data_IF_316064616484
#
_entry.id   IF_316064616484
#
_cell.length_a   1.000
_cell.length_b   1.000
_cell.length_c   1.000
_cell.angle_alpha   90.00
_cell.angle_beta   90.00
_cell.angle_gamma   90.00
#
_symmetry.space_group_name_H-M   'P 1'
#
loop_
_entity.id
_entity.type
_entity.pdbx_description
1 polymer ?
#
# COMPACT_ATOMS: atom_id res chain seq x y z
N UNK A 1 -6.27 -30.88 -3.65
CA UNK A 1 -6.38 -29.03 -2.84
C UNK A 1 -5.48 -28.94 -2.28
N UNK A 2 -4.21 -28.61 -2.92
CA UNK A 2 -2.58 -28.60 -1.88
C UNK A 2 -3.11 -27.08 -1.05
N UNK A 3 -2.92 -27.29 -0.12
CA UNK A 3 -2.80 -26.09 1.05
C UNK A 3 -1.39 -25.41 0.37
N UNK A 4 -1.45 -24.08 0.06
CA UNK A 4 -0.40 -23.41 0.03
C UNK A 4 -0.07 -22.98 1.55
N UNK A 5 1.56 -23.36 1.66
CA UNK A 5 1.89 -22.92 2.99
C UNK A 5 1.44 -21.46 3.02
N UNK A 6 1.10 -20.80 3.93
CA UNK A 6 1.04 -19.30 4.25
C UNK A 6 2.42 -19.05 4.89
N UNK A 7 2.89 -18.11 4.27
CA UNK A 7 4.50 -17.25 5.08
C UNK A 7 4.08 -16.69 6.67
N UNK A 8 5.03 -17.29 7.08
CA UNK A 8 5.37 -16.83 8.57
C UNK A 8 5.60 -15.08 8.82
N UNK A 9 5.28 -14.87 9.50
CA UNK A 9 5.81 -13.72 10.27
C UNK A 9 6.94 -12.69 9.91
N UNK A 10 8.33 -13.20 10.37
CA UNK A 10 9.37 -12.82 9.73
C UNK A 10 9.66 -12.96 7.86
N UNK A 11 8.74 -14.42 7.30
CA UNK A 11 9.22 -14.05 6.53
C UNK A 11 8.66 -12.98 5.59
N UNK A 12 7.31 -12.37 5.77
CA UNK A 12 6.64 -11.28 5.61
C UNK A 12 7.02 -10.10 5.69
N UNK A 13 7.58 -9.64 6.91
CA UNK A 13 8.64 -8.60 7.22
C UNK A 13 10.10 -8.59 6.36
N UNK A 14 10.27 -9.66 6.22
CA UNK A 14 11.62 -9.39 5.37
C UNK A 14 11.38 -9.09 3.60
N UNK A 15 9.78 -9.98 3.08
CA UNK A 15 9.51 -9.50 2.08
C UNK A 15 9.40 -7.67 1.61
N UNK A 16 8.23 -7.43 3.07
CA UNK A 16 8.40 -5.99 2.99
C UNK A 16 9.71 -5.23 3.73
N UNK A 17 10.61 -5.34 3.96
CA UNK A 17 11.61 -4.92 3.70
C UNK A 17 12.85 -4.66 2.50
N UNK A 18 12.95 -5.84 1.82
CA UNK A 18 13.27 -6.30 0.35
C UNK A 18 12.67 -5.39 -0.67
N UNK A 19 11.15 -5.01 -0.17
CA UNK A 19 10.14 -4.28 -1.25
C UNK A 19 10.05 -3.00 -0.85
N UNK A 20 10.80 -2.59 0.40
CA UNK A 20 11.05 -0.80 1.14
C UNK A 20 9.72 -0.82 1.54
N UNK A 21 8.68 -1.72 1.37
CA UNK A 21 7.05 -1.27 2.14
C UNK A 21 6.74 -0.99 3.65
N UNK A 22 6.42 -0.04 3.97
CA UNK A 22 6.72 0.32 5.43
C UNK A 22 4.76 0.20 5.97
N UNK A 23 4.97 -0.92 7.02
CA UNK A 23 3.32 -1.05 7.49
C UNK A 23 3.14 0.21 8.38
N UNK A 24 2.43 0.73 8.60
CA UNK A 24 1.62 2.11 9.89
C UNK A 24 0.82 1.21 10.86
N UNK A 25 1.12 1.46 11.82
CA UNK A 25 0.20 1.40 13.28
C UNK A 25 0.65 0.02 13.81
N UNK A 26 -0.16 -0.54 14.51
CA UNK A 26 0.51 -1.61 15.22
C UNK A 26 0.51 -3.01 14.15
N UNK A 27 0.18 -3.01 13.13
CA UNK A 27 -0.60 -4.41 12.23
C UNK A 27 0.15 -3.86 10.88
N UNK A 28 -0.49 -4.91 9.97
CA UNK A 28 -0.36 -4.68 8.61
C UNK A 28 -1.68 -4.19 8.05
N UNK A 29 -2.35 -3.61 8.16
CA UNK A 29 -3.60 -2.76 7.80
C UNK A 29 -3.12 -1.96 6.23
N UNK A 30 -2.09 -0.97 7.13
CA UNK A 30 -1.66 0.21 5.71
C UNK A 30 -0.10 -0.78 5.37
N UNK A 31 -0.28 -1.04 4.41
CA UNK A 31 1.54 -1.44 4.09
C UNK A 31 1.76 -0.64 3.29
N UNK A 32 2.65 0.28 3.19
CA UNK A 32 2.51 1.63 2.20
C UNK A 32 3.48 0.70 1.61
N UNK A 33 2.96 1.15 -0.20
CA UNK A 33 4.71 0.72 -1.21
C UNK A 33 4.64 1.95 -2.17
N UNK A 34 5.61 2.01 -2.69
CA UNK A 34 6.26 2.87 -3.93
C UNK A 34 6.09 2.31 -5.06
N UNK A 35 5.33 2.89 -6.18
CA UNK A 35 5.22 2.53 -7.76
C UNK A 35 6.00 1.36 -8.03
N UNK A 36 7.32 1.48 -7.62
CA UNK A 36 8.41 0.89 -8.54
C UNK A 36 8.32 -0.84 -8.05
N UNK A 37 7.78 -0.67 -7.34
CA UNK A 37 7.54 -1.78 -6.19
C UNK A 37 6.79 -2.59 -6.30
N UNK A 38 5.64 -1.54 -5.98
CA UNK A 38 3.87 -2.55 -5.92
C UNK A 38 3.72 -3.98 -6.60
N UNK A 39 3.88 -3.94 -7.72
CA UNK A 39 3.68 -5.22 -8.39
C UNK A 39 4.86 -5.92 -8.56
N UNK A 40 5.79 -6.45 -7.83
CA UNK A 40 6.21 -7.34 -7.36
C UNK A 40 6.17 -7.59 -6.17
N UNK A 41 6.40 -7.22 -4.98
CA UNK A 41 5.55 -7.13 -3.72
C UNK A 41 4.12 -7.83 -3.59
N UNK A 42 3.41 -7.50 -4.04
CA UNK A 42 1.70 -7.83 -4.51
C UNK A 42 2.21 -9.50 -4.95
N UNK A 43 2.79 -9.46 -5.89
CA UNK A 43 3.36 -11.19 -6.11
C UNK A 43 3.74 -11.87 -4.86
N UNK A 44 5.10 -11.51 -4.60
CA UNK A 44 5.60 -12.39 -3.86
C UNK A 44 4.34 -12.56 -2.56
N UNK A 45 3.67 -11.59 -1.78
CA UNK A 45 2.45 -11.88 -0.68
C UNK A 45 1.04 -13.12 -1.78
N UNK A 46 1.17 -12.61 -2.82
CA UNK A 46 0.46 -14.06 -3.25
C UNK A 46 0.73 -15.02 -3.41
N UNK A 47 2.15 -15.17 -3.66
CA UNK A 47 2.48 -16.32 -3.69
C UNK A 47 3.31 -17.37 -2.47
N UNK A 48 3.14 -15.96 -1.51
CA UNK A 48 2.98 -16.73 -0.02
C UNK A 48 2.09 -16.77 0.70
N UNK A 49 0.88 -16.57 -0.22
CA UNK A 49 -0.45 -17.23 0.51
C UNK A 49 -1.15 -16.18 1.37
N UNK A 50 -0.42 -14.99 1.45
CA UNK A 50 -1.12 -13.74 2.09
C UNK A 50 -2.17 -13.32 1.01
N UNK A 51 -3.29 -12.91 1.75
CA UNK A 51 -4.83 -12.00 0.87
C UNK A 51 -4.34 -10.81 0.94
N UNK A 52 -4.83 -10.10 0.20
CA UNK A 52 -5.12 -8.55 0.43
C UNK A 52 -6.56 -8.20 -0.06
N UNK A 53 -7.02 -7.60 1.01
CA UNK A 53 -8.63 -7.17 1.45
C UNK A 53 -8.75 -5.92 0.39
N UNK A 54 -7.71 -5.01 0.86
CA UNK A 54 -8.02 -3.69 0.02
C UNK A 54 -6.65 -2.77 -0.03
N UNK A 55 -7.14 -2.06 -1.12
CA UNK A 55 -6.06 -0.72 -1.15
C UNK A 55 -6.62 0.77 -0.44
N UNK A 56 -5.50 1.07 0.48
CA UNK A 56 -5.86 2.26 0.59
C UNK A 56 -5.06 3.11 0.18
N UNK A 57 -5.23 4.94 0.69
CA UNK A 57 -4.85 5.54 -0.25
C UNK A 57 -4.01 7.08 0.40
N UNK A 58 -2.62 6.75 -0.31
CA UNK A 58 -1.92 7.23 0.31
C UNK A 58 -1.05 8.12 -0.53
N UNK A 59 0.00 9.36 -0.03
CA UNK A 59 0.26 10.60 -1.06
C UNK A 59 1.66 10.41 -0.65
N UNK A 60 2.94 9.93 -0.85
CA UNK A 60 4.11 10.48 -0.29
C UNK A 60 4.83 11.78 -1.04
N UNK A 61 5.35 12.55 -0.18
CA UNK A 61 5.68 14.04 0.08
C UNK A 61 7.16 14.15 0.42
N UNK A 62 8.30 14.44 -0.72
CA UNK A 62 9.75 14.05 -0.57
C UNK A 62 9.90 15.73 0.45
N UNK A 63 11.02 15.20 1.03
CA UNK A 63 11.55 16.34 1.90
C UNK A 63 11.77 17.51 1.18
N UNK A 64 10.99 18.53 2.05
CA UNK A 64 11.04 19.84 0.99
C UNK A 64 9.83 20.67 0.26
N UNK A 65 9.34 19.27 -0.04
CA UNK A 65 8.30 19.63 -0.69
C UNK A 65 6.62 19.78 0.03
N UNK A 66 6.06 20.74 -0.32
CA UNK A 66 5.06 20.89 0.26
C UNK A 66 3.80 19.72 -0.46
N UNK A 67 2.94 19.56 0.99
CA UNK A 67 1.86 18.42 0.65
C UNK A 67 0.56 19.08 -0.48
N UNK A 68 -0.41 18.60 -1.60
CA UNK A 68 -0.64 18.95 -1.73
C UNK A 68 -2.24 19.54 -1.44
N UNK A 69 -2.04 19.07 0.09
CA UNK A 69 -3.06 19.99 0.72
C UNK A 69 -4.46 18.95 1.29
N UNK A 70 -4.28 17.83 0.67
CA UNK A 70 -5.20 16.41 0.84
C UNK A 70 -4.66 15.42 1.56
N UNK A 71 -3.96 16.01 2.68
CA UNK A 71 -3.39 14.96 3.41
C UNK A 71 -3.20 15.35 4.94
N UNK A 72 -3.98 13.87 5.58
CA UNK A 72 -4.00 13.95 7.20
C UNK A 72 -3.41 14.10 8.17
N UNK A 73 -1.76 14.04 7.39
CA UNK A 73 -0.63 13.50 8.17
C UNK A 73 -0.08 12.24 7.92
N UNK A 74 1.11 11.65 8.57
CA UNK A 74 1.60 10.36 8.41
C UNK A 74 2.92 9.89 8.52
N UNK A 75 3.44 9.27 8.37
CA UNK A 75 4.84 8.59 9.55
C UNK A 75 5.73 9.49 8.04
N UNK A 76 7.06 9.53 9.06
CA UNK A 76 7.96 9.92 7.59
C UNK A 76 8.77 8.81 7.49
N UNK A 77 8.98 8.35 6.31
CA UNK A 77 9.11 7.05 5.54
C UNK A 77 10.96 6.83 6.12
N UNK A 78 10.65 5.22 6.19
CA UNK A 78 11.80 4.70 7.11
C UNK A 78 12.78 4.10 5.68
N UNK A 79 12.12 4.06 4.19
CA UNK A 79 13.21 3.83 3.21
C UNK A 79 13.30 4.90 1.89
N UNK A 80 12.98 5.96 2.10
CA UNK A 80 12.63 7.10 1.33
C UNK A 80 12.93 8.73 2.21
N UNK A 81 13.62 9.82 1.87
CA UNK A 81 13.84 10.88 2.12
C UNK A 81 12.11 11.80 1.93
N UNK A 82 11.13 11.46 2.68
CA UNK A 82 10.03 11.65 2.86
C UNK A 82 9.10 11.58 4.00
N UNK A 83 7.93 12.09 3.51
CA UNK A 83 6.81 11.43 4.21
C UNK A 83 5.78 10.45 4.02
N UNK A 84 4.62 9.65 4.28
CA UNK A 84 3.69 9.19 3.62
C UNK A 84 2.54 9.96 4.42
N UNK A 85 1.51 10.42 3.99
CA UNK A 85 -0.03 11.07 4.24
C UNK A 85 -0.84 10.47 3.54
N UNK A 86 -1.71 10.14 4.45
CA UNK A 86 -3.12 9.38 4.01
C UNK A 86 -3.89 10.49 3.20
N UNK A 87 -4.62 9.80 2.58
CA UNK A 87 -5.51 10.87 1.37
C UNK A 87 -6.98 10.07 2.41
N UNK A 88 -7.62 10.79 2.65
CA UNK A 88 -9.10 10.61 3.25
C UNK A 88 -10.39 10.00 1.89
N UNK A 89 -10.16 9.02 1.93
CA UNK A 89 -10.89 8.60 0.65
C UNK A 89 -11.45 7.17 0.56
N UNK A 90 -12.49 6.49 0.02
CA UNK A 90 -12.99 5.20 -0.05
C UNK A 90 -11.64 4.40 0.11
N UNK A 91 -11.48 3.11 0.35
CA UNK A 91 -11.07 2.21 0.55
C UNK A 91 -11.52 1.38 -0.94
N UNK A 92 -10.71 0.83 -1.84
CA UNK A 92 -10.64 0.05 -2.93
C UNK A 92 -10.54 -1.59 -2.48
N UNK A 93 -11.64 -2.00 -2.07
CA UNK A 93 -11.87 -3.64 -1.69
C UNK A 93 -11.66 -4.72 -2.66
N UNK A 94 -11.00 -5.39 -2.83
CA UNK A 94 -10.23 -6.58 -3.55
C UNK A 94 -11.31 -8.22 -2.95
N UNK A 95 -11.83 -8.51 -4.35
CA UNK A 95 -11.88 -9.83 -4.38
C UNK A 95 -11.18 -10.89 -5.25
N UNK A 96 -10.06 -10.60 -5.16
CA UNK A 96 -9.25 -11.34 -6.40
C UNK A 96 -7.81 -11.41 -6.28
N UNK A 97 -6.96 -12.49 -6.15
CA UNK A 97 -5.62 -12.73 -5.78
C UNK A 97 -4.96 -12.90 -7.08
N UNK A 98 -5.33 -12.42 -8.24
CA UNK A 98 -4.65 -12.27 -9.94
C UNK A 98 -3.71 -10.78 -9.63
N UNK A 99 -2.76 -10.92 -9.78
CA UNK A 99 -2.03 -9.80 -9.75
C UNK A 99 -2.35 -8.13 -10.26
N UNK A 100 -2.57 -9.17 -11.65
CA UNK A 100 -2.80 -8.09 -12.51
C UNK A 100 -4.21 -7.80 -12.35
N UNK A 101 -5.33 -8.30 -11.90
CA UNK A 101 -6.24 -7.86 -11.76
C UNK A 101 -6.50 -6.23 -10.33
N UNK A 102 -5.41 -6.67 -9.24
CA UNK A 102 -4.99 -5.85 -8.34
C UNK A 102 -4.51 -4.83 -9.26
N UNK A 103 -3.03 -5.06 -10.16
CA UNK A 103 -2.59 -4.22 -10.41
C UNK A 103 -4.05 -3.06 -11.32
N UNK A 104 -4.50 -3.72 -11.86
CA UNK A 104 -5.80 -3.10 -12.44
C UNK A 104 -6.39 -2.08 -12.06
N UNK A 105 -6.60 -2.34 -10.51
CA UNK A 105 -7.73 -1.48 -9.46
C UNK A 105 -6.48 -0.17 -9.18
N UNK A 106 -5.38 -0.64 -8.55
CA UNK A 106 -4.60 0.52 -8.76
C UNK A 106 -3.79 1.46 -9.87
N UNK A 107 -3.61 1.10 -10.60
CA UNK A 107 -3.85 1.85 -12.03
C UNK A 107 -4.73 2.62 -12.50
N UNK A 108 -5.86 2.33 -12.52
CA UNK A 108 -6.66 2.90 -12.52
C UNK A 108 -7.35 3.55 -11.73
N UNK A 109 -6.93 3.93 -10.60
CA UNK A 109 -7.29 4.82 -9.35
C UNK A 109 -6.90 6.52 -9.65
N UNK A 110 -8.40 6.80 -9.68
CA UNK A 110 -7.91 8.37 -9.52
C UNK A 110 -8.96 8.70 -8.17
N UNK A 111 -8.86 9.78 -7.59
CA UNK A 111 -9.74 10.75 -6.89
C UNK A 111 -9.98 11.75 -6.84
N UNK A 112 -11.20 11.97 -6.87
CA UNK A 112 -11.92 13.48 -7.22
C UNK A 112 -11.94 14.24 -6.01
N UNK A 113 -11.69 15.47 -5.57
CA UNK A 113 -11.74 15.97 -4.14
C UNK A 113 -12.93 17.41 -5.20
N UNK A 114 -13.25 17.20 -3.84
CA UNK A 114 -14.51 18.14 -3.33
C UNK A 114 -14.58 20.08 -3.61
N UNK A 115 -13.25 20.33 -4.08
CA UNK A 115 -12.92 21.13 -5.03
C UNK A 115 -13.11 21.24 -6.11
N UNK A 116 -13.19 20.02 -6.43
CA UNK A 116 -13.00 19.59 -8.31
C UNK A 116 -11.31 19.64 -9.32
N UNK A 117 -10.86 19.12 -7.95
CA UNK A 117 -9.50 18.37 -8.49
C UNK A 117 -8.97 16.96 -7.96
N UNK A 118 -8.61 16.97 -9.27
CA UNK A 118 -8.54 14.80 -9.52
C UNK A 118 -6.55 14.98 -9.23
N UNK A 119 -6.61 14.13 -8.98
CA UNK A 119 -5.68 13.04 -8.73
C UNK A 119 -5.76 11.75 -9.40
N UNK A 120 -4.37 11.18 -10.21
CA UNK A 120 -4.66 9.76 -10.30
C UNK A 120 -3.45 9.44 -10.43
N UNK A 121 -3.24 7.80 -10.31
CA UNK A 121 -2.61 6.76 -10.03
C UNK A 121 -1.14 7.44 -11.30
N UNK A 122 -1.72 6.60 -12.27
CA UNK A 122 -0.69 6.60 -13.48
C UNK A 122 -0.20 8.64 -13.44
N UNK A 123 -0.74 9.27 -13.41
CA UNK A 123 -0.57 10.86 -13.88
C UNK A 123 -0.12 11.82 -12.47
N UNK A 124 0.04 11.20 -11.02
CA UNK A 124 0.15 12.03 -9.98
C UNK A 124 1.25 10.75 -9.33
N UNK A 125 2.59 11.25 -9.19
CA UNK A 125 3.10 10.22 -8.56
C UNK A 125 3.14 10.05 -7.47
N UNK A 126 2.56 11.12 -6.50
CA UNK A 126 2.79 11.08 -5.24
C UNK A 126 1.75 10.34 -4.23
N UNK A 127 0.77 9.85 -5.72
CA UNK A 127 -0.40 8.88 -5.33
C UNK A 127 0.21 7.48 -5.22
N UNK A 128 0.05 7.17 -3.98
CA UNK A 128 1.13 5.78 -3.12
C UNK A 128 -0.28 4.97 -2.75
N UNK A 129 -0.33 3.02 -2.84
CA UNK A 129 -1.34 2.59 -2.18
C UNK A 129 -0.63 2.00 -1.26
N UNK A 130 -1.51 1.98 0.03
CA UNK A 130 -1.23 1.16 0.91
C UNK A 130 -1.77 -0.51 0.68
N UNK A 131 -1.22 -1.18 1.04
CA UNK A 131 -2.07 -3.27 1.15
C UNK A 131 -2.42 -3.23 2.36
N UNK A 132 -3.71 -3.97 2.58
CA UNK A 132 -4.16 -4.21 3.60
C UNK A 132 -4.18 -5.54 3.45
N UNK A 133 -3.58 -6.33 4.40
CA UNK A 133 -3.32 -7.55 4.32
C UNK A 133 -4.05 -8.40 5.45
N UNK A 134 -4.91 -9.62 4.61
CA UNK A 134 -5.02 -10.35 5.44
C UNK A 134 -4.51 -11.68 6.29
N UNK A 135 -4.27 -11.52 7.44
CA UNK A 135 -2.98 -12.02 8.17
C UNK A 135 -3.92 -12.19 9.81
N UNK A 136 -2.96 -12.95 10.36
CA UNK A 136 -3.12 -13.28 12.02
C UNK A 136 -3.41 -11.57 12.87
N UNK A 137 -4.31 -11.72 13.56
CA UNK A 137 -4.78 -10.61 14.41
C UNK A 137 -3.63 -10.32 15.06
N UNK A 138 -2.89 -11.19 15.74
CA UNK A 138 -1.48 -11.65 16.92
C UNK A 138 -0.15 -11.33 16.39
N UNK A 139 -0.29 -10.60 14.64
CA UNK A 139 1.06 -10.14 13.93
C UNK A 139 0.94 -8.46 14.39
N UNK A 140 2.11 -8.56 15.12
CA UNK A 140 2.33 -6.60 15.54
C UNK A 140 3.42 -6.19 14.50
N UNK A 141 3.42 -4.73 13.50
CA UNK A 141 4.19 -4.87 13.19
C UNK A 141 5.12 -3.87 14.14
N UNK A 142 6.90 -4.22 14.32
CA UNK A 142 7.65 -3.82 14.85
C UNK A 142 8.78 -3.18 13.97
#
# INVERSE_FOLDING_TARGET
>A
MTIKKMINKEELDNILALYKAQPVGSGYMDVIVKRENVRQLIHKLILGGVQINSITWWQYVEQNTKSKGYSLGGPKSDYYDGWFSEINFADDELNTTVVDDIMKVIENKEITFSNGERIGYIQDECLTPALWLDIPDEWESH
#
